data_IF_548509321276
#
_entry.id   IF_548509321276
#
_cell.length_a   1.000
_cell.length_b   1.000
_cell.length_c   1.000
_cell.angle_alpha   90.00
_cell.angle_beta   90.00
_cell.angle_gamma   90.00
#
_symmetry.space_group_name_H-M   'P 1'
#
loop_
_entity.id
_entity.type
_entity.pdbx_description
1 polymer ?
#
# COMPACT_ATOMS: atom_id res chain seq x y z
N UNK A 1 -15.63 13.00 3.67
CA UNK A 1 -16.24 12.89 2.64
C UNK A 1 -15.67 12.79 0.86
N UNK A 2 -14.45 13.87 1.01
CA UNK A 2 -14.21 13.98 -0.75
C UNK A 2 -12.61 12.59 -0.79
N UNK A 3 -12.51 12.37 -0.19
CA UNK A 3 -11.05 11.14 -0.23
C UNK A 3 -12.01 10.10 -0.19
N UNK A 4 -12.78 9.51 0.70
CA UNK A 4 -13.86 8.32 0.49
C UNK A 4 -14.48 8.22 -0.84
N UNK A 5 -15.10 9.20 -1.46
CA UNK A 5 -15.77 9.28 -2.56
C UNK A 5 -14.48 9.02 -3.94
N UNK A 6 -13.53 9.20 -3.65
CA UNK A 6 -12.41 9.08 -4.75
C UNK A 6 -11.89 7.42 -4.44
N UNK A 7 -11.74 7.34 -3.72
CA UNK A 7 -11.18 6.10 -3.18
C UNK A 7 -12.13 4.50 -3.57
N UNK A 8 -13.66 5.07 -3.29
CA UNK A 8 -14.40 4.28 -3.83
C UNK A 8 -14.97 4.22 -5.20
N UNK A 9 -14.99 5.39 -5.63
CA UNK A 9 -14.94 5.22 -7.44
C UNK A 9 -13.81 4.78 -7.82
N UNK A 10 -12.63 4.81 -7.53
CA UNK A 10 -11.28 4.17 -8.16
C UNK A 10 -11.46 2.32 -7.69
N UNK A 11 -11.97 1.72 -7.21
CA UNK A 11 -12.27 0.61 -6.57
C UNK A 11 -13.85 -0.30 -7.27
N UNK A 12 -14.89 0.90 -7.18
CA UNK A 12 -16.02 0.71 -8.44
C UNK A 12 -15.32 0.44 -9.98
N UNK A 13 -14.34 1.35 -10.59
CA UNK A 13 -14.58 1.26 -11.76
C UNK A 13 -13.08 0.43 -12.34
N UNK A 14 -12.53 0.08 -11.11
CA UNK A 14 -11.55 -1.01 -11.42
C UNK A 14 -12.09 -2.62 -11.61
N UNK A 15 -12.81 -2.39 -10.81
CA UNK A 15 -13.89 -3.73 -10.47
C UNK A 15 -12.74 -4.57 -9.30
N UNK A 16 -12.06 -3.89 -8.43
CA UNK A 16 -11.60 -4.73 -7.71
C UNK A 16 -11.82 -4.04 -6.45
N UNK A 17 -11.66 -5.35 -5.34
CA UNK A 17 -12.41 -5.56 -4.21
C UNK A 17 -10.89 -4.81 -3.35
N UNK A 18 -11.17 -3.35 -2.39
CA UNK A 18 -10.27 -2.92 -1.50
C UNK A 18 -9.33 -4.08 -0.79
N UNK A 19 -9.82 -5.48 0.01
CA UNK A 19 -9.16 -6.08 0.81
C UNK A 19 -8.29 -6.72 -0.01
N UNK A 20 -8.33 -6.93 -1.48
CA UNK A 20 -7.23 -7.18 -2.60
C UNK A 20 -6.02 -6.75 -1.91
N UNK A 21 -5.71 -5.35 -1.89
CA UNK A 21 -4.46 -4.67 -1.61
C UNK A 21 -3.97 -4.81 -0.85
N UNK A 22 -2.25 -4.95 -0.91
CA UNK A 22 -1.15 -5.38 -0.79
C UNK A 22 -0.23 -4.00 0.15
N UNK A 23 -0.28 -3.09 -0.81
CA UNK A 23 0.49 -2.34 -0.77
C UNK A 23 -0.91 -1.06 -1.16
N UNK A 24 -0.27 0.48 0.29
CA UNK A 24 -0.97 1.33 -0.05
C UNK A 24 0.38 2.59 0.00
N UNK A 25 0.80 3.19 -1.35
CA UNK A 25 1.55 4.40 -1.31
C UNK A 25 0.63 5.52 -1.07
N UNK A 26 0.30 6.22 -0.07
CA UNK A 26 -0.57 7.28 0.53
C UNK A 26 -0.14 8.60 -0.12
N UNK A 27 -0.73 9.46 0.36
CA UNK A 27 -0.65 10.61 -0.22
C UNK A 27 0.75 11.26 0.84
N UNK A 28 0.45 10.70 2.09
CA UNK A 28 1.22 11.12 3.52
C UNK A 28 2.09 12.05 3.70
N UNK A 29 1.63 13.49 4.10
CA UNK A 29 2.34 14.21 3.63
C UNK A 29 3.52 14.79 5.11
N UNK A 30 3.13 13.77 6.16
CA UNK A 30 3.93 13.85 7.44
C UNK A 30 3.10 15.11 8.13
N UNK A 31 1.61 15.46 8.00
CA UNK A 31 0.82 16.42 8.94
C UNK A 31 -0.07 15.41 9.61
N UNK A 32 0.28 15.64 11.13
CA UNK A 32 -1.00 14.81 11.68
C UNK A 32 -2.14 14.71 11.45
N UNK A 33 -2.88 15.85 11.54
CA UNK A 33 -4.22 16.14 10.90
C UNK A 33 -4.35 15.48 9.31
N UNK A 34 -3.33 15.69 8.19
CA UNK A 34 -3.97 15.16 7.14
C UNK A 34 -3.85 13.88 6.87
N UNK A 35 -2.66 13.03 7.48
CA UNK A 35 -2.53 11.63 7.60
C UNK A 35 -3.63 11.44 8.35
N UNK A 36 -3.81 11.46 9.27
CA UNK A 36 -5.26 10.62 10.01
C UNK A 36 -6.48 11.44 9.33
N UNK A 37 -7.28 12.32 8.46
CA UNK A 37 -8.02 12.18 7.43
C UNK A 37 -8.14 11.30 6.81
N UNK A 38 -6.73 10.81 5.85
CA UNK A 38 -6.66 9.82 4.86
C UNK A 38 -6.18 8.50 5.15
N UNK A 39 -5.82 8.59 6.78
CA UNK A 39 -5.79 6.63 7.50
C UNK A 39 -7.70 6.56 7.56
N UNK A 40 -8.58 7.66 8.15
CA UNK A 40 -9.60 7.34 8.56
C UNK A 40 -10.47 6.90 7.36
N UNK A 41 -9.94 7.39 6.25
CA UNK A 41 -10.90 7.73 4.65
C UNK A 41 -10.62 6.18 3.82
N UNK A 42 -9.29 5.75 4.44
CA UNK A 42 -8.85 4.66 3.77
C UNK A 42 -9.87 2.70 4.67
N UNK A 43 -9.35 3.53 6.12
CA UNK A 43 -10.41 2.27 6.50
C UNK A 43 -11.54 2.33 6.59
N UNK A 44 -12.13 3.21 6.17
CA UNK A 44 -13.59 3.06 5.47
C UNK A 44 -14.33 2.39 4.98
N UNK A 45 -13.18 2.60 4.06
CA UNK A 45 -13.29 1.94 2.92
C UNK A 45 -13.16 0.27 2.64
N UNK A 46 -11.50 0.17 3.29
CA UNK A 46 -11.38 -1.23 3.42
C UNK A 46 -12.39 -2.26 4.69
N UNK A 47 -12.32 -1.57 5.45
CA UNK A 47 -13.41 -2.15 6.60
C UNK A 47 -14.92 -2.50 6.02
N UNK A 48 -15.10 -1.81 5.40
CA UNK A 48 -16.38 -2.40 4.19
C UNK A 48 -16.09 -2.83 3.44
N UNK A 49 -14.92 -3.45 2.84
CA UNK A 49 -14.70 -4.23 1.98
C UNK A 49 -14.31 -5.72 2.71
N UNK A 50 -14.40 -6.14 3.81
CA UNK A 50 -13.49 -6.78 5.30
C UNK A 50 -12.29 -7.03 5.11
N UNK A 51 -11.66 -6.00 4.39
CA UNK A 51 -10.30 -6.41 4.99
C UNK A 51 -9.30 -7.13 6.05
N UNK A 52 -8.65 -7.90 6.28
CA UNK A 52 -8.02 -8.55 7.73
C UNK A 52 -7.58 -7.73 8.18
N UNK A 53 -7.34 -7.54 9.69
CA UNK A 53 -6.44 -6.70 10.70
C UNK A 53 -4.73 -6.82 9.64
N UNK A 54 -3.74 -5.72 9.85
CA UNK A 54 -2.52 -5.63 9.14
C UNK A 54 -2.18 -6.36 7.61
N UNK A 55 -3.01 -6.66 6.90
CA UNK A 55 -3.30 -6.95 5.49
C UNK A 55 -2.32 -6.32 4.77
N UNK A 56 -2.44 -5.07 4.97
CA UNK A 56 -2.08 -4.08 3.56
C UNK A 56 -1.14 -3.14 4.18
N UNK A 57 0.28 -3.00 3.61
CA UNK A 57 1.37 -2.22 3.64
C UNK A 57 1.09 -0.80 3.56
N UNK A 58 1.17 0.14 4.80
CA UNK A 58 1.09 1.42 4.27
C UNK A 58 2.73 2.19 4.90
N UNK A 59 2.74 2.90 3.26
CA UNK A 59 3.60 3.80 2.97
C UNK A 59 3.27 5.47 2.69
N UNK A 60 5.07 5.97 2.06
CA UNK A 60 4.64 7.15 1.40
C UNK A 60 6.41 7.53 1.00
N UNK A 61 6.63 7.19 -0.18
CA UNK A 61 7.55 7.92 -0.74
C UNK A 61 8.52 9.57 -0.19
N UNK A 62 7.30 10.15 0.51
CA UNK A 62 7.74 11.63 0.71
C UNK A 62 8.46 11.24 2.05
N UNK A 63 8.57 10.44 2.79
CA UNK A 63 9.69 9.89 3.80
C UNK A 63 10.99 9.66 3.12
N UNK A 64 11.36 9.59 1.84
CA UNK A 64 12.42 8.97 1.65
C UNK A 64 13.17 10.49 0.52
N UNK A 65 12.11 11.15 -0.70
CA UNK A 65 12.40 11.68 -1.26
C UNK A 65 11.94 13.25 -0.51
N UNK A 66 11.19 13.48 -0.14
CA UNK A 66 10.08 14.43 0.61
C UNK A 66 9.15 14.44 -0.22
N UNK A 67 8.48 16.15 -0.27
CA UNK A 67 7.31 16.50 -1.29
C UNK A 67 7.55 16.51 -2.70
N UNK A 68 7.64 16.82 -3.81
CA UNK A 68 7.45 16.79 -5.00
C UNK A 68 6.63 17.49 -5.50
N UNK A 69 5.52 18.07 -4.85
CA UNK A 69 4.62 19.16 -5.47
C UNK A 69 3.79 18.87 -6.44
N UNK A 70 3.72 18.75 -7.49
CA UNK A 70 2.79 18.60 -8.83
C UNK A 70 3.43 16.95 -9.51
N UNK A 71 4.82 16.40 -8.82
CA UNK A 71 5.58 15.08 -9.30
C UNK A 71 4.82 14.26 -8.53
N UNK A 72 3.99 14.39 -7.27
CA UNK A 72 3.96 14.06 -5.79
C UNK A 72 3.30 12.41 -6.19
N UNK A 73 1.95 12.57 -6.95
CA UNK A 73 1.48 11.37 -7.81
C UNK A 73 2.16 10.57 -8.33
N UNK A 74 3.14 10.94 -9.22
CA UNK A 74 4.06 10.40 -10.42
C UNK A 74 5.04 9.97 -9.30
N UNK A 75 5.87 9.94 -8.75
CA UNK A 75 6.68 9.73 -7.56
C UNK A 75 6.41 8.18 -6.70
N UNK A 76 4.68 8.71 -6.85
CA UNK A 76 4.02 7.35 -5.53
C UNK A 76 4.16 6.46 -6.84
N UNK A 77 3.55 6.55 -7.98
CA UNK A 77 3.24 5.92 -8.80
C UNK A 77 4.71 4.61 -9.29
N UNK A 78 5.39 5.43 -9.54
CA UNK A 78 6.71 4.63 -9.65
C UNK A 78 7.28 3.98 -9.25
N UNK A 79 6.86 4.28 -7.44
CA UNK A 79 7.28 3.60 -6.54
C UNK A 79 6.64 2.06 -6.42
N UNK A 80 5.28 2.35 -6.33
CA UNK A 80 4.50 1.01 -6.78
C UNK A 80 4.75 0.58 -7.80
N UNK A 81 4.83 0.92 -8.91
CA UNK A 81 5.25 -0.01 -9.92
C UNK A 81 6.15 -0.99 -10.19
N UNK A 82 7.45 -0.32 -9.62
CA UNK A 82 8.71 -1.09 -9.16
C UNK A 82 8.48 -2.06 -8.07
N UNK A 83 7.70 -1.44 -6.44
CA UNK A 83 7.39 -2.18 -5.83
C UNK A 83 6.99 -3.76 -6.71
N UNK A 84 5.83 -3.46 -7.55
CA UNK A 84 5.38 -4.89 -7.94
C UNK A 84 6.47 -5.18 -9.30
N UNK A 85 6.82 -4.77 -9.82
CA UNK A 85 7.75 -5.06 -10.54
C UNK A 85 8.70 -6.37 -9.80
N UNK A 86 9.60 -5.70 -9.23
CA UNK A 86 10.51 -6.46 -7.86
C UNK A 86 10.33 -6.98 -7.02
N UNK A 87 8.46 -7.31 -6.83
CA UNK A 87 8.04 -8.04 -6.10
C UNK A 87 8.39 -7.96 -3.81
N UNK A 88 8.89 -6.57 -3.98
CA UNK A 88 9.52 -5.89 -2.52
C UNK A 88 8.21 -4.73 -2.26
N UNK A 89 8.11 -5.23 -1.23
CA UNK A 89 7.62 -4.27 0.15
C UNK A 89 8.42 -3.10 0.72
N UNK A 90 8.30 -1.81 -0.19
CA UNK A 90 9.31 -0.33 0.00
C UNK A 90 9.76 -0.36 1.13
N UNK A 91 10.47 0.22 2.25
CA UNK A 91 10.19 0.59 3.56
C UNK A 91 9.74 2.16 3.35
N UNK A 92 9.22 2.64 4.32
CA UNK A 92 8.75 3.95 4.76
C UNK A 92 9.98 3.96 5.99
N UNK A 93 10.49 5.50 5.41
CA UNK A 93 11.62 6.08 6.69
C UNK A 93 11.28 6.93 7.23
N UNK A 94 11.67 7.15 8.33
CA UNK A 94 11.61 8.22 9.37
C UNK A 94 10.21 8.45 10.06
N UNK A 95 9.94 6.81 10.56
CA UNK A 95 8.83 6.36 11.67
C UNK A 95 8.87 6.03 12.36
N UNK A 96 9.68 6.93 13.63
CA UNK A 96 9.50 6.78 15.19
C UNK A 96 8.30 6.25 15.90
N UNK A 97 7.82 6.66 15.50
CA UNK A 97 5.86 6.72 15.72
C UNK A 97 4.96 6.85 14.69
N UNK A 98 4.13 5.71 14.16
CA UNK A 98 2.86 6.07 13.63
C UNK A 98 1.53 6.44 14.50
N UNK A 99 0.54 7.04 13.72
CA UNK A 99 -0.54 7.76 14.58
C UNK A 99 -0.98 6.06 15.49
N UNK A 100 -1.54 6.48 16.61
CA UNK A 100 -2.15 5.95 17.28
C UNK A 100 -3.10 4.40 16.54
N UNK A 101 -3.72 5.14 15.47
CA UNK A 101 -4.99 4.53 14.30
C UNK A 101 -4.34 3.16 14.12
N UNK A 102 -3.43 3.06 13.70
CA UNK A 102 -2.12 1.96 12.87
C UNK A 102 -2.29 1.46 13.56
N UNK A 103 -1.70 1.25 14.89
CA UNK A 103 -1.51 0.31 16.39
C UNK A 103 -2.74 -0.19 16.60
N UNK A 104 -3.89 0.11 16.71
CA UNK A 104 -5.18 -1.25 16.58
C UNK A 104 -5.07 -2.37 16.23
N UNK A 105 -5.49 -3.18 16.92
CA UNK A 105 -5.29 -4.89 16.61
C UNK A 105 -6.06 -5.14 15.24
N UNK A 106 -7.60 -4.19 14.90
CA UNK A 106 -8.69 -4.40 14.11
C UNK A 106 -7.96 -3.35 12.65
N UNK A 107 -6.84 -2.66 12.99
CA UNK A 107 -6.28 -1.90 11.74
C UNK A 107 -6.22 -2.66 10.43
N UNK A 108 -6.88 -2.55 9.50
CA UNK A 108 -6.14 -3.06 8.27
C UNK A 108 -4.69 -2.87 7.70
N UNK A 109 -4.25 -2.06 8.46
CA UNK A 109 -2.85 -0.58 7.87
C UNK A 109 -2.00 -1.40 9.09
N UNK A 110 -0.68 -1.70 8.36
CA UNK A 110 0.65 -1.66 9.22
C UNK A 110 1.41 -0.90 8.40
N UNK A 111 2.45 0.32 9.10
CA UNK A 111 3.65 0.55 8.41
C UNK A 111 4.39 0.11 7.82
N UNK A 112 4.76 0.21 6.79
CA UNK A 112 5.96 -0.69 6.73
C UNK A 112 7.29 0.04 6.51
N UNK A 113 8.14 -0.46 7.60
CA UNK A 113 9.18 0.53 7.84
C UNK A 113 10.64 -0.28 7.38
N UNK A 114 10.46 -1.43 7.00
CA UNK A 114 11.75 -2.44 6.57
C UNK A 114 11.62 -2.49 5.21
N UNK A 115 12.23 -2.89 4.20
CA UNK A 115 12.21 -3.45 3.04
C UNK A 115 12.12 -5.32 3.03
N UNK A 116 11.28 -5.52 2.70
CA UNK A 116 11.10 -6.91 2.19
C UNK A 116 10.24 -7.78 0.91
N UNK A 117 10.48 -8.88 0.96
CA UNK A 117 10.15 -9.58 -0.14
C UNK A 117 8.59 -9.35 -0.04
N UNK A 118 8.07 -9.05 -1.38
CA UNK A 118 6.37 -9.22 -1.46
C UNK A 118 6.02 -10.69 -1.73
N UNK A 119 5.35 -11.52 -0.87
CA UNK A 119 5.33 -13.19 -0.89
C UNK A 119 3.84 -12.51 -1.71
N UNK A 120 3.50 -13.51 -2.60
CA UNK A 120 2.01 -13.10 -3.76
C UNK A 120 1.31 -14.47 -2.73
N UNK A 121 -0.10 -14.17 -3.09
CA UNK A 121 -1.10 -15.48 -2.59
C UNK A 121 -1.31 -15.87 -3.74
N UNK A 122 -1.43 -17.40 -4.03
CA UNK A 122 -1.49 -17.97 -4.99
C UNK A 122 -2.68 -17.78 -5.62
N UNK A 123 -2.75 -18.13 -7.31
CA UNK A 123 -3.99 -17.39 -7.47
C UNK A 123 -4.36 -16.20 -7.50
N UNK A 124 -3.57 -15.26 -6.44
CA UNK A 124 -4.45 -13.58 -6.63
C UNK A 124 -2.95 -13.04 -7.14
N UNK A 125 -3.16 -11.90 -8.19
CA UNK A 125 -2.02 -11.22 -8.64
C UNK A 125 -1.65 -10.18 -7.27
N UNK A 126 -0.55 -9.54 -7.48
CA UNK A 126 -0.08 -8.57 -6.02
C UNK A 126 -1.01 -7.37 -6.56
N UNK A 127 -1.42 -6.49 -5.66
CA UNK A 127 -2.38 -4.70 -6.18
C UNK A 127 -1.64 -4.07 -4.84
N UNK A 128 -1.27 -3.39 -5.72
CA UNK A 128 -0.62 -1.68 -5.03
C UNK A 128 -2.30 -0.78 -5.47
N UNK A 129 -2.31 0.52 -4.67
CA UNK A 129 -2.71 1.36 -4.57
C UNK A 129 -2.22 2.97 -3.88
N UNK A 130 -2.14 3.68 -5.02
CA UNK A 130 -1.72 5.20 -4.84
C UNK A 130 -2.48 6.44 -4.58
N UNK A 131 -2.00 7.14 -3.75
CA UNK A 131 -3.57 8.09 -3.33
C UNK A 131 -2.19 9.52 -3.74
N UNK A 132 -3.14 10.38 -4.28
CA UNK A 132 -2.58 11.81 -4.27
C UNK A 132 -3.40 12.68 -4.19
N UNK A 133 -3.88 13.38 -3.02
CA UNK A 133 -4.65 14.49 -2.95
C UNK A 133 -3.87 16.02 -3.02
N UNK A 134 -4.80 17.10 -3.49
CA UNK A 134 -4.36 18.41 -3.81
C UNK A 134 -5.33 18.83 -2.78
N UNK A 135 -4.77 20.58 -2.25
CA UNK A 135 -6.12 21.04 -2.15
C UNK A 135 -7.38 21.68 -2.87
N UNK A 136 -8.50 21.75 -2.58
CA UNK A 136 -9.33 22.32 -3.34
C UNK A 136 -10.48 20.72 -3.92
N UNK A 137 -9.75 19.59 -3.18
CA UNK A 137 -10.35 18.69 -3.24
C UNK A 137 -10.37 17.85 -4.29
N UNK A 138 -9.05 18.05 -5.07
CA UNK A 138 -8.57 17.24 -6.12
C UNK A 138 -7.75 15.82 -5.34
N UNK A 139 -8.92 15.08 -5.46
CA UNK A 139 -8.68 13.75 -4.66
C UNK A 139 -8.37 13.01 -5.80
N UNK A 140 -6.72 11.66 -5.84
CA UNK A 140 -6.99 11.07 -7.00
C UNK A 140 -6.23 9.64 -6.59
N UNK A 141 -7.02 8.67 -6.91
CA UNK A 141 -6.51 7.49 -6.68
C UNK A 141 -6.73 6.16 -7.72
N UNK A 142 -5.44 5.43 -7.65
CA UNK A 142 -5.33 4.49 -8.95
C UNK A 142 -4.57 3.49 -8.34
N UNK A 143 -4.87 2.27 -8.81
CA UNK A 143 -4.85 0.83 -8.47
C UNK A 143 -3.87 0.39 -9.43
N UNK A 144 -3.02 0.09 -9.31
CA UNK A 144 -1.82 -1.26 -10.08
C UNK A 144 -1.97 -2.57 -9.52
N UNK A 145 -1.77 -3.81 -10.41
CA UNK A 145 -1.67 -4.72 -10.99
C UNK A 145 -0.53 -5.44 -11.39
N UNK A 146 -0.35 -6.85 -10.43
CA UNK A 146 0.81 -7.53 -11.09
C UNK A 146 0.30 -7.95 -12.57
N UNK A 147 1.66 -7.52 -13.53
CA UNK A 147 0.96 -8.00 -15.37
C UNK A 147 0.98 -8.95 -14.97
N UNK A 148 2.00 -10.32 -14.70
CA UNK A 148 2.42 -11.76 -14.96
C UNK A 148 2.86 -12.39 -13.16
N UNK A 149 1.43 -12.51 -12.99
CA UNK A 149 1.42 -13.03 -11.54
C UNK A 149 2.22 -14.48 -11.47
N UNK A 150 2.19 -15.40 -12.97
CA UNK A 150 3.12 -15.97 -12.69
C UNK A 150 4.72 -16.11 -13.32
N UNK A 151 5.22 -14.97 -13.95
CA UNK A 151 6.86 -14.49 -13.69
C UNK A 151 7.20 -15.12 -12.40
N UNK A 152 8.28 -16.13 -12.23
CA UNK A 152 9.28 -16.33 -11.78
C UNK A 152 9.93 -14.80 -10.56
N UNK A 153 9.73 -15.09 -9.90
CA UNK A 153 10.05 -14.16 -8.51
C UNK A 153 11.95 -13.47 -9.50
N UNK A 154 11.84 -12.42 -9.58
CA UNK A 154 13.14 -11.83 -9.58
C UNK A 154 14.14 -12.01 -8.91
N UNK A 155 15.14 -12.98 -9.46
CA UNK A 155 16.28 -13.38 -8.58
C UNK A 155 17.28 -11.84 -7.82
N UNK A 156 17.23 -12.47 -6.45
CA UNK A 156 17.62 -11.28 -5.59
C UNK A 156 19.01 -11.20 -5.79
N UNK A 157 19.86 -11.38 -7.10
CA UNK A 157 21.67 -11.38 -7.46
C UNK A 157 22.25 -12.80 -6.81
N UNK A 158 21.30 -13.24 -6.33
CA UNK A 158 22.22 -15.14 -6.62
C UNK A 158 22.48 -15.30 -4.68
N UNK A 159 23.16 -14.12 -4.48
CA UNK A 159 24.14 -14.59 -3.06
C UNK A 159 23.37 -15.04 -1.49
N UNK A 160 21.61 -14.74 -2.05
CA UNK A 160 20.80 -14.94 -0.54
C UNK A 160 19.30 -15.29 -1.64
N UNK A 161 19.16 -16.64 -0.80
CA UNK A 161 17.72 -17.08 -1.87
C UNK A 161 16.95 -17.52 -0.60
N UNK A 162 15.88 -16.74 -0.47
CA UNK A 162 14.59 -16.88 0.69
C UNK A 162 13.79 -18.23 0.64
N UNK A 163 14.05 -19.11 1.31
CA UNK A 163 12.56 -20.28 1.26
C UNK A 163 11.79 -20.08 2.12
N UNK A 164 10.02 -19.72 1.92
CA UNK A 164 9.56 -19.64 2.84
C UNK A 164 8.96 -20.63 2.56
N UNK A 165 8.26 -21.26 3.64
CA UNK A 165 7.59 -22.67 3.92
C UNK A 165 6.03 -22.36 4.82
N UNK A 166 5.39 -22.50 4.39
CA UNK A 166 3.75 -22.48 4.83
C UNK A 166 3.09 -24.22 5.65
N UNK A 167 2.79 -24.11 6.31
CA UNK A 167 2.17 -25.58 7.08
C UNK A 167 0.89 -24.74 7.12
N UNK A 168 -0.19 -25.48 7.33
CA UNK A 168 -1.47 -25.10 7.99
C UNK A 168 -1.37 -25.89 9.31
N UNK A 169 -0.75 -27.03 9.62
CA UNK A 169 -0.45 -27.51 10.78
C UNK A 169 1.04 -27.41 11.67
N UNK A 170 1.09 -27.49 12.82
CA UNK A 170 1.92 -27.84 13.78
C UNK A 170 2.76 -29.08 14.05
N UNK A 171 3.28 -29.68 13.17
CA UNK A 171 3.87 -30.71 12.70
C UNK A 171 4.66 -31.10 13.71
#
# INVERSE_FOLDING_TARGET
AGQVKALRRAYDQAGVDAASIELIEAHGTGTRVGDGIEVEALEEVFRAAGAAPRSTALGSVKSQIGHTKAAAGAAGLVKAALALHHKVLPATLKVDRPLDRLDADDCPFYVNTDSRPWIGTEGRPRRAAVSAFGFGGSNFHCLLEEARPDRPAVDWGGDVQILAYAAEDDA
#
